data_IF_692853523815
#
_entry.id   IF_692853523815
#
_cell.length_a   1.000
_cell.length_b   1.000
_cell.length_c   1.000
_cell.angle_alpha   90.00
_cell.angle_beta   90.00
_cell.angle_gamma   90.00
#
_symmetry.space_group_name_H-M   'P 1'
#
loop_
_entity.id
_entity.type
_entity.pdbx_description
1 polymer ?
#
# COMPACT_ATOMS: atom_id res chain seq x y z
N UNK A 1 24.62 50.79 -6.32
CA UNK A 1 23.67 49.83 -6.85
C UNK A 1 24.25 48.55 -6.90
N UNK A 2 23.79 47.47 -6.59
CA UNK A 2 23.93 46.30 -6.16
C UNK A 2 23.08 45.80 -7.53
N UNK A 3 23.49 44.56 -8.26
CA UNK A 3 23.20 44.53 -9.66
C UNK A 3 22.40 43.05 -9.05
N UNK A 4 20.49 43.34 -8.90
CA UNK A 4 19.71 42.23 -8.50
C UNK A 4 19.55 41.62 -9.80
N UNK A 5 20.65 40.55 -9.63
CA UNK A 5 20.38 39.01 -10.71
C UNK A 5 19.06 38.38 -10.28
N UNK A 6 18.24 38.81 -11.53
CA UNK A 6 16.90 37.74 -11.51
C UNK A 6 17.09 36.82 -12.07
N UNK A 7 16.83 35.68 -10.85
CA UNK A 7 16.81 34.18 -10.94
C UNK A 7 15.63 33.70 -10.90
N UNK A 8 15.32 33.00 -12.27
CA UNK A 8 13.66 31.73 -12.45
C UNK A 8 13.85 31.19 -10.84
N UNK A 9 14.83 30.33 -10.24
CA UNK A 9 14.49 30.04 -8.48
C UNK A 9 15.48 30.52 -7.94
N UNK A 10 14.93 31.97 -7.19
CA UNK A 10 15.33 32.72 -6.08
C UNK A 10 14.93 32.11 -4.90
N UNK A 11 14.42 30.94 -4.72
CA UNK A 11 13.97 30.43 -2.89
C UNK A 11 14.98 29.59 -2.98
N UNK A 12 15.09 29.41 -1.39
CA UNK A 12 16.30 28.45 -0.76
C UNK A 12 14.92 27.47 0.40
N UNK A 13 15.55 26.25 -0.04
CA UNK A 13 15.01 25.46 0.89
C UNK A 13 16.04 24.60 1.85
N UNK A 14 15.77 24.80 3.00
CA UNK A 14 17.03 23.98 3.87
C UNK A 14 16.57 23.56 5.31
N UNK A 15 17.44 22.09 5.49
CA UNK A 15 16.90 21.30 6.24
C UNK A 15 18.02 20.18 6.48
N UNK A 16 18.19 20.11 8.15
CA UNK A 16 19.56 19.29 8.64
C UNK A 16 19.31 17.52 8.52
N UNK A 17 20.33 17.04 7.98
CA UNK A 17 19.44 15.39 8.11
C UNK A 17 21.12 15.05 8.50
N UNK A 18 21.02 13.56 9.39
CA UNK A 18 21.95 12.99 9.83
C UNK A 18 23.16 12.31 8.73
N UNK A 19 24.17 11.56 9.17
CA UNK A 19 25.25 10.78 8.17
C UNK A 19 24.37 9.82 7.50
N UNK A 20 23.48 8.86 7.98
CA UNK A 20 22.76 7.90 7.47
C UNK A 20 22.31 8.04 6.04
N UNK A 21 21.06 9.17 6.66
CA UNK A 21 20.65 10.33 5.63
C UNK A 21 21.44 10.90 4.42
N UNK A 22 22.71 10.91 4.65
CA UNK A 22 23.48 11.76 3.61
C UNK A 22 23.68 10.42 2.50
N UNK A 23 24.16 9.49 3.28
CA UNK A 23 24.80 8.29 2.63
C UNK A 23 23.66 7.85 1.36
N UNK A 24 22.51 7.51 1.99
CA UNK A 24 21.04 7.28 1.73
C UNK A 24 21.22 8.12 0.18
N UNK A 25 20.82 9.52 0.56
CA UNK A 25 20.65 10.24 -0.64
C UNK A 25 22.27 10.32 -1.51
N UNK A 26 22.86 10.11 -0.89
CA UNK A 26 24.10 9.81 -2.19
C UNK A 26 24.22 8.62 -3.22
N UNK A 27 23.73 7.58 -2.29
CA UNK A 27 23.66 6.45 -2.93
C UNK A 27 22.76 6.90 -4.05
N UNK A 28 21.10 7.05 -3.49
CA UNK A 28 20.47 7.07 -4.82
C UNK A 28 20.73 7.71 -5.88
N UNK A 29 21.20 9.21 -5.01
CA UNK A 29 21.97 10.37 -6.51
C UNK A 29 22.49 8.72 -7.55
N UNK A 30 23.58 8.45 -6.91
CA UNK A 30 24.76 7.81 -8.05
C UNK A 30 23.30 6.90 -9.15
N UNK A 31 22.76 6.23 -8.37
CA UNK A 31 22.03 5.40 -9.62
C UNK A 31 20.81 6.20 -10.66
N UNK A 32 21.08 7.67 -10.43
CA UNK A 32 20.58 8.50 -11.40
C UNK A 32 21.11 8.93 -12.35
N UNK A 33 20.29 9.36 -13.49
CA UNK A 33 21.17 10.47 -14.61
C UNK A 33 21.24 12.06 -14.22
N UNK A 34 20.94 12.21 -13.23
CA UNK A 34 20.70 13.70 -12.83
C UNK A 34 22.28 14.46 -12.90
N UNK A 35 22.21 15.90 -13.38
CA UNK A 35 23.27 16.41 -13.45
C UNK A 35 23.73 16.92 -12.32
N UNK A 36 22.81 17.05 -11.26
CA UNK A 36 23.71 17.99 -10.01
C UNK A 36 22.10 17.55 -8.81
N UNK A 37 22.88 17.29 -7.74
CA UNK A 37 22.44 16.80 -6.74
C UNK A 37 20.59 17.71 -6.07
N UNK A 38 21.17 18.78 -6.72
CA UNK A 38 19.96 19.98 -6.45
C UNK A 38 18.62 19.46 -7.39
N UNK A 39 18.93 19.42 -8.64
CA UNK A 39 17.86 18.80 -9.39
C UNK A 39 17.69 17.50 -9.23
N UNK A 40 18.20 16.64 -8.80
CA UNK A 40 17.96 15.54 -8.56
C UNK A 40 16.52 15.63 -6.87
N UNK A 41 17.17 16.18 -5.82
CA UNK A 41 16.26 16.40 -4.56
C UNK A 41 14.70 17.41 -4.92
N UNK A 42 15.48 18.45 -6.19
CA UNK A 42 14.16 18.98 -6.57
C UNK A 42 13.10 18.42 -6.87
N UNK A 43 13.69 17.28 -8.52
CA UNK A 43 12.74 16.13 -8.83
C UNK A 43 12.17 15.43 -7.95
N UNK A 44 12.71 14.86 -7.19
CA UNK A 44 12.32 14.25 -6.48
C UNK A 44 11.11 14.09 -5.09
N UNK A 45 11.85 15.54 -4.66
CA UNK A 45 10.29 16.21 -3.78
C UNK A 45 9.33 16.45 -4.44
N UNK A 46 9.35 17.04 -6.30
CA UNK A 46 8.12 17.23 -6.66
C UNK A 46 7.23 15.85 -7.35
N UNK A 47 8.44 15.14 -8.06
CA UNK A 47 7.40 13.72 -8.05
C UNK A 47 6.81 13.00 -6.98
N UNK A 48 7.57 12.99 -6.13
CA UNK A 48 6.75 12.30 -4.66
C UNK A 48 5.52 12.81 -4.44
N UNK A 49 4.11 12.34 -5.08
CA UNK A 49 3.12 12.54 -5.18
C UNK A 49 2.89 12.29 -3.38
N UNK A 50 2.49 13.14 -2.62
CA UNK A 50 2.43 12.85 -1.62
C UNK A 50 0.39 12.27 -1.62
N UNK A 51 0.35 10.75 -1.80
CA UNK A 51 -0.91 10.53 -0.92
C UNK A 51 -1.64 10.01 -0.10
N UNK A 52 -2.27 11.01 -0.20
CA UNK A 52 -3.08 10.90 1.21
C UNK A 52 -4.17 10.35 0.74
N UNK A 53 -4.27 9.34 0.80
CA UNK A 53 -5.72 8.30 0.78
C UNK A 53 -6.82 8.70 1.77
N UNK A 54 -7.82 9.10 1.93
CA UNK A 54 -8.75 9.56 2.90
C UNK A 54 -9.59 8.17 3.07
N UNK A 55 -8.86 7.46 4.10
CA UNK A 55 -9.83 6.19 4.32
C UNK A 55 -10.93 6.59 5.35
N UNK A 56 -11.96 7.81 5.45
CA UNK A 56 -12.83 7.86 6.16
C UNK A 56 -14.02 8.20 5.61
N UNK A 57 -15.11 8.31 6.28
CA UNK A 57 -16.58 8.44 5.71
C UNK A 57 -16.70 7.14 5.22
N UNK A 58 -17.42 6.82 3.65
CA UNK A 58 -18.22 5.50 3.17
C UNK A 58 -16.82 4.84 2.90
N UNK A 59 -16.02 4.72 2.27
CA UNK A 59 -14.75 3.88 2.12
C UNK A 59 -14.45 2.68 3.63
N UNK A 60 -14.35 3.68 4.40
CA UNK A 60 -13.90 2.86 6.37
C UNK A 60 -15.19 2.47 6.28
N UNK A 61 -16.54 2.17 5.90
CA UNK A 61 -17.32 1.49 6.43
C UNK A 61 -17.82 0.37 5.49
N UNK A 62 -17.44 0.50 4.49
CA UNK A 62 -16.71 -1.02 3.29
C UNK A 62 -16.43 -2.00 3.79
N UNK A 63 -14.95 -1.13 3.84
CA UNK A 63 -14.14 -1.74 4.58
C UNK A 63 -14.34 -2.44 5.89
N UNK A 64 -14.93 -1.67 6.68
CA UNK A 64 -15.67 -2.99 8.04
C UNK A 64 -16.31 -3.53 7.98
N UNK A 65 -17.68 -3.32 6.53
CA UNK A 65 -18.46 -4.40 6.65
C UNK A 65 -17.62 -5.83 5.99
N UNK A 66 -16.73 -5.64 4.91
CA UNK A 66 -15.73 -6.44 4.64
C UNK A 66 -15.05 -7.17 5.96
N UNK A 67 -14.34 -6.29 6.56
CA UNK A 67 -13.54 -6.87 7.61
C UNK A 67 -14.70 -8.29 8.73
N UNK A 68 -15.77 -7.87 9.32
CA UNK A 68 -16.77 -8.34 9.52
C UNK A 68 -17.28 -9.32 8.62
N UNK A 69 -17.33 -9.24 7.59
CA UNK A 69 -17.56 -10.30 6.86
C UNK A 69 -16.38 -11.84 6.60
N UNK A 70 -15.37 -11.32 6.98
CA UNK A 70 -14.28 -12.17 6.84
C UNK A 70 -14.21 -12.83 8.41
N UNK A 71 -13.89 -11.57 9.33
CA UNK A 71 -14.39 -12.41 10.74
C UNK A 71 -15.09 -13.38 11.00
N UNK A 72 -16.63 -13.29 10.52
CA UNK A 72 -18.07 -14.57 10.35
C UNK A 72 -17.24 -15.68 9.54
N UNK A 73 -16.78 -15.65 8.75
CA UNK A 73 -16.76 -16.47 7.82
C UNK A 73 -15.23 -17.43 8.56
N UNK A 74 -13.95 -17.01 9.05
CA UNK A 74 -13.34 -17.74 10.23
C UNK A 74 -13.54 -18.15 11.10
N UNK A 75 -14.81 -17.60 11.57
CA UNK A 75 -15.83 -18.13 13.40
C UNK A 75 -16.71 -19.49 12.56
N UNK A 76 -17.35 -19.42 11.68
CA UNK A 76 -17.60 -20.38 10.90
C UNK A 76 -16.73 -21.72 10.52
N UNK A 77 -15.53 -21.04 10.18
CA UNK A 77 -14.63 -22.02 9.48
C UNK A 77 -14.50 -23.08 11.14
N UNK A 78 -14.28 -22.11 12.19
CA UNK A 78 -13.18 -22.70 13.48
C UNK A 78 -14.84 -23.68 14.45
N UNK A 79 -16.04 -23.09 13.85
CA UNK A 79 -17.27 -23.80 14.59
C UNK A 79 -16.69 -25.28 13.52
N UNK A 80 -16.93 -25.53 12.10
CA UNK A 80 -16.30 -26.58 11.40
C UNK A 80 -15.48 -27.41 11.89
N UNK A 81 -14.56 -26.94 12.60
CA UNK A 81 -13.05 -27.72 12.78
C UNK A 81 -13.24 -28.02 14.58
N UNK A 82 -14.30 -27.22 15.12
CA UNK A 82 -14.53 -28.14 16.67
C UNK A 82 -15.67 -29.12 16.43
N UNK A 83 -16.31 -29.03 15.77
CA UNK A 83 -17.30 -30.29 15.49
C UNK A 83 -16.78 -31.41 14.63
N UNK A 84 -15.43 -31.05 13.82
CA UNK A 84 -14.73 -32.37 13.14
C UNK A 84 -13.80 -32.93 14.75
N UNK A 85 -13.34 -32.27 15.31
CA UNK A 85 -12.34 -32.75 16.43
C UNK A 85 -13.13 -33.43 17.50
N UNK A 86 -14.55 -32.86 17.51
CA UNK A 86 -15.48 -33.21 18.23
C UNK A 86 -16.06 -34.81 18.54
N UNK A 87 -16.49 -34.89 16.72
CA UNK A 87 -17.14 -36.15 16.45
C UNK A 87 -16.50 -37.16 15.70
N UNK A 88 -14.68 -37.24 15.56
CA UNK A 88 -13.72 -37.83 15.26
C UNK A 88 -13.92 -38.74 13.87
N UNK A 89 -15.00 -38.47 12.71
CA UNK A 89 -15.38 -38.79 11.67
C UNK A 89 -15.15 -37.77 10.68
N UNK A 90 -14.55 -37.45 9.75
CA UNK A 90 -14.76 -36.38 8.35
C UNK A 90 -15.02 -37.52 7.35
N UNK A 91 -15.92 -36.70 6.66
CA UNK A 91 -16.40 -37.02 5.22
C UNK A 91 -15.04 -36.19 4.40
N UNK A 92 -14.50 -37.13 3.57
CA UNK A 92 -14.23 -36.65 2.74
C UNK A 92 -14.90 -35.00 2.20
N UNK A 93 -15.76 -35.54 1.32
CA UNK A 93 -16.60 -34.33 0.84
C UNK A 93 -16.79 -33.06 1.82
N UNK A 94 -16.25 -32.91 2.73
CA UNK A 94 -16.71 -32.16 3.80
C UNK A 94 -15.01 -31.22 3.41
N UNK A 95 -14.04 -31.62 3.86
CA UNK A 95 -12.78 -31.21 3.87
C UNK A 95 -12.68 -30.42 2.00
N UNK A 96 -13.05 -31.14 1.13
CA UNK A 96 -13.54 -30.26 -0.07
C UNK A 96 -14.14 -29.61 -0.53
N UNK A 97 -15.25 -29.42 0.07
CA UNK A 97 -15.80 -27.74 0.41
C UNK A 97 -15.48 -26.97 1.07
N UNK A 98 -14.87 -27.31 2.26
CA UNK A 98 -14.48 -26.23 2.85
C UNK A 98 -13.13 -25.47 2.40
N UNK A 99 -12.03 -26.39 1.55
CA UNK A 99 -10.73 -26.14 0.96
C UNK A 99 -11.15 -25.45 0.14
N UNK A 100 -12.27 -25.62 -1.05
CA UNK A 100 -13.06 -25.07 -2.19
C UNK A 100 -13.75 -23.55 -1.76
N UNK A 101 -14.25 -23.28 -0.60
CA UNK A 101 -14.96 -22.45 -0.08
C UNK A 101 -13.64 -20.97 -0.02
N UNK A 102 -12.36 -22.08 0.46
CA UNK A 102 -11.22 -21.14 1.38
C UNK A 102 -10.82 -20.38 -0.32
N UNK A 103 -10.36 -21.35 -0.98
CA UNK A 103 -9.53 -20.73 -2.08
C UNK A 103 -10.50 -19.91 -2.63
N UNK A 104 -11.66 -19.73 -3.01
CA UNK A 104 -12.60 -18.76 -3.36
C UNK A 104 -12.65 -17.52 -2.94
N UNK A 105 -12.35 -17.72 -1.44
CA UNK A 105 -12.42 -16.46 -1.02
C UNK A 105 -11.26 -15.78 -1.05
N UNK A 106 -9.91 -16.31 -0.96
CA UNK A 106 -8.61 -15.94 -1.11
C UNK A 106 -8.61 -15.22 -2.93
N UNK A 107 -9.28 -16.38 -3.78
CA UNK A 107 -9.23 -15.51 -5.27
C UNK A 107 -9.85 -14.28 -4.62
N UNK A 108 -11.11 -14.51 -4.47
CA UNK A 108 -11.61 -13.08 -4.57
C UNK A 108 -10.59 -11.60 -3.36
N UNK A 109 -10.27 -12.12 -2.55
CA UNK A 109 -9.80 -11.05 -1.86
C UNK A 109 -7.96 -10.30 -2.57
N UNK A 110 -7.43 -11.54 -3.13
CA UNK A 110 -6.74 -11.46 -4.62
C UNK A 110 -6.89 -10.24 -5.46
N UNK A 111 -8.21 -10.91 -6.00
CA UNK A 111 -8.14 -10.23 -7.31
C UNK A 111 -8.70 -8.36 -6.60
N UNK A 112 -9.33 -8.10 -5.59
CA UNK A 112 -9.85 -6.92 -4.83
C UNK A 112 -8.91 -5.97 -4.71
N UNK A 113 -7.65 -7.04 -4.08
CA UNK A 113 -6.53 -6.16 -3.75
C UNK A 113 -5.96 -6.03 -4.74
N UNK A 114 -5.87 -6.59 -6.06
CA UNK A 114 -5.20 -6.22 -7.16
C UNK A 114 -6.35 -5.29 -7.74
N UNK A 115 -7.45 -4.99 -7.97
CA UNK A 115 -8.12 -3.45 -8.70
C UNK A 115 -7.90 -2.37 -7.59
N UNK A 116 -7.98 -2.56 -6.33
CA UNK A 116 -8.07 -1.51 -5.51
C UNK A 116 -6.31 -0.77 -5.81
N UNK A 117 -5.21 -1.75 -6.22
CA UNK A 117 -4.17 -1.13 -6.24
C UNK A 117 -4.02 -0.46 -7.69
N UNK A 118 -4.52 -1.06 -8.28
CA UNK A 118 -4.46 -0.88 -9.96
C UNK A 118 -5.26 0.48 -10.23
N UNK A 119 -6.73 0.52 -9.50
CA UNK A 119 -6.99 2.23 -9.36
C UNK A 119 -6.84 3.17 -8.77
N UNK A 120 -5.77 2.62 -7.43
CA UNK A 120 -4.87 3.92 -6.62
C UNK A 120 -3.56 4.47 -7.63
N UNK A 121 -3.06 3.41 -8.02
CA UNK A 121 -1.73 3.73 -9.15
C UNK A 121 -2.49 4.74 -10.43
N UNK A 122 -3.66 4.44 -11.04
CA UNK A 122 -4.13 4.28 -12.35
C UNK A 122 -4.61 6.27 -11.59
N UNK A 123 -5.41 6.56 -10.77
CA UNK A 123 -5.88 7.38 -10.52
C UNK A 123 -5.00 8.54 -10.18
N UNK A 124 -3.85 8.27 -9.51
CA UNK A 124 -2.96 9.14 -8.48
C UNK A 124 -1.17 8.79 -9.28
N UNK A 125 -1.53 8.39 -10.40
CA UNK A 125 -0.15 8.46 -11.23
C UNK A 125 -0.56 9.41 -12.32
N UNK A 126 -2.00 8.98 -12.96
CA UNK A 126 -2.25 9.79 -13.84
C UNK A 126 -2.65 11.13 -14.08
#
# INVERSE_FOLDING_TARGET
>A
MAKTVNRKNNCTVHFMVNEEDMEELNRRFALTNFKSKREFYRDSIFKNRIISIDISGEFRKELRELSSLVSRNSANLNQIAKAINSTGVIYKDDIESIKKALQGELLFLSEFREKVSDYIINEVIG
#
